data_IF_733247893436
#
_entry.id   IF_733247893436
#
_cell.length_a   1.000
_cell.length_b   1.000
_cell.length_c   1.000
_cell.angle_alpha   90.00
_cell.angle_beta   90.00
_cell.angle_gamma   90.00
#
_symmetry.space_group_name_H-M   'P 1'
#
loop_
_entity.id
_entity.type
_entity.pdbx_description
1 polymer ?
#
# COMPACT_ATOMS: atom_id res chain seq x y z
N UNK A 1 12.65 29.07 26.20
CA UNK A 1 11.84 27.71 26.20
C UNK A 1 12.11 27.02 25.21
N UNK A 2 12.80 25.70 25.96
CA UNK A 2 13.12 24.59 24.98
C UNK A 2 12.09 24.22 24.29
N UNK A 3 11.88 24.25 23.22
CA UNK A 3 10.83 23.19 22.63
C UNK A 3 11.02 22.08 22.27
N UNK A 4 10.49 21.35 22.73
CA UNK A 4 10.40 19.16 22.64
C UNK A 4 11.32 19.02 21.48
N UNK A 5 12.51 18.90 21.89
CA UNK A 5 13.29 18.28 20.06
C UNK A 5 12.71 16.53 20.36
N UNK A 6 12.25 16.50 21.46
CA UNK A 6 11.68 14.51 21.61
C UNK A 6 11.26 14.09 20.07
N UNK A 7 10.10 14.65 19.39
CA UNK A 7 9.37 14.27 18.49
C UNK A 7 9.28 14.96 16.79
N UNK A 8 10.22 14.74 15.71
CA UNK A 8 9.83 15.49 14.75
C UNK A 8 9.03 14.28 13.77
N UNK A 9 8.29 14.65 13.28
CA UNK A 9 7.15 14.81 12.24
C UNK A 9 7.32 15.41 11.05
N UNK A 10 7.57 15.30 9.70
CA UNK A 10 7.07 15.88 8.90
C UNK A 10 5.54 16.33 8.57
N UNK A 11 5.69 18.10 8.75
CA UNK A 11 4.61 18.40 8.38
C UNK A 11 3.68 17.75 7.15
N UNK A 12 2.04 17.92 7.63
CA UNK A 12 1.33 17.27 6.92
C UNK A 12 0.93 17.99 5.75
N UNK A 13 1.50 17.42 4.39
CA UNK A 13 1.28 18.31 2.80
C UNK A 13 0.33 17.75 2.16
N UNK A 14 -0.31 16.84 2.48
CA UNK A 14 -2.12 16.63 1.96
C UNK A 14 -1.28 14.89 1.64
N UNK A 15 -0.59 14.35 1.42
CA UNK A 15 0.10 12.99 1.34
C UNK A 15 0.37 12.02 2.60
N UNK A 16 -0.30 11.15 2.19
CA UNK A 16 -0.23 9.68 3.45
C UNK A 16 -0.73 10.37 4.71
N UNK A 17 -2.03 10.47 4.51
CA UNK A 17 -2.20 10.87 5.90
C UNK A 17 -2.53 10.07 6.77
N UNK A 18 -3.33 8.45 6.51
CA UNK A 18 -3.08 7.35 7.43
C UNK A 18 -2.09 7.34 7.92
N UNK A 19 -0.54 7.57 7.63
CA UNK A 19 0.71 7.68 8.20
C UNK A 19 0.82 8.74 9.37
N UNK A 20 0.68 10.06 8.63
CA UNK A 20 0.93 10.91 9.42
C UNK A 20 -0.23 11.38 10.92
N UNK A 21 -1.15 10.90 10.43
CA UNK A 21 -2.43 10.96 11.01
C UNK A 21 -1.78 9.61 12.64
N UNK A 22 -1.23 8.64 12.49
CA UNK A 22 -0.64 8.04 13.06
C UNK A 22 0.04 8.32 14.14
N UNK A 23 1.25 8.99 13.84
CA UNK A 23 1.94 9.67 14.17
C UNK A 23 1.86 10.96 15.07
N UNK A 24 0.65 11.50 14.50
CA UNK A 24 0.16 12.79 15.33
C UNK A 24 -0.55 12.00 16.51
N UNK A 25 -1.75 11.17 16.40
CA UNK A 25 -1.97 10.49 17.55
C UNK A 25 -1.03 9.44 18.43
N UNK A 26 -0.01 9.30 18.20
CA UNK A 26 1.24 8.73 19.22
C UNK A 26 1.93 9.66 20.03
N UNK A 27 2.29 11.81 19.45
CA UNK A 27 2.46 12.44 19.96
C UNK A 27 1.69 12.94 21.02
N UNK A 28 0.50 13.10 20.67
CA UNK A 28 -0.98 13.56 21.70
C UNK A 28 -1.31 12.71 22.69
N UNK A 29 -1.27 11.24 22.39
CA UNK A 29 -0.96 10.44 23.59
C UNK A 29 0.24 10.22 24.28
N UNK A 30 1.29 10.78 24.14
CA UNK A 30 2.83 10.59 24.36
C UNK A 30 2.19 11.81 25.82
N UNK A 31 1.63 12.57 24.92
CA UNK A 31 2.00 14.82 25.65
C UNK A 31 0.11 14.46 26.48
N UNK A 32 -0.34 13.50 26.79
CA UNK A 32 -1.82 13.46 27.41
C UNK A 32 -2.90 14.35 26.87
N UNK A 33 -2.85 14.40 25.66
CA UNK A 33 -3.73 15.51 24.97
C UNK A 33 -4.37 14.84 23.95
N UNK A 34 -4.65 13.48 23.60
CA UNK A 34 -5.18 12.71 22.72
C UNK A 34 -6.69 13.45 22.47
N UNK A 35 -7.34 13.29 23.60
CA UNK A 35 -8.65 13.44 24.31
C UNK A 35 -9.00 14.80 23.21
N UNK A 36 -8.00 15.68 23.29
CA UNK A 36 -8.68 16.93 21.92
C UNK A 36 -8.65 16.44 21.28
N UNK A 37 -8.15 15.75 20.35
CA UNK A 37 -8.34 15.20 18.91
C UNK A 37 -9.69 14.73 18.56
N UNK A 38 -9.89 14.36 19.70
CA UNK A 38 -11.82 13.33 19.40
C UNK A 38 -12.55 14.84 20.00
N UNK A 39 -12.89 14.91 21.04
CA UNK A 39 -13.51 15.89 21.53
C UNK A 39 -13.07 17.78 21.63
N UNK A 40 -14.29 18.54 21.78
CA UNK A 40 -13.93 19.68 22.59
C UNK A 40 -13.63 19.66 24.06
N UNK A 41 -13.07 20.78 25.00
CA UNK A 41 -12.72 21.16 26.10
C UNK A 41 -14.10 21.26 26.56
N UNK A 42 -14.52 20.90 28.24
CA UNK A 42 -15.51 21.79 28.81
C UNK A 42 -14.92 22.98 29.20
N UNK A 43 -15.55 24.19 28.46
CA UNK A 43 -15.33 25.54 29.00
C UNK A 43 -15.33 26.39 30.27
N UNK A 44 -16.67 25.37 31.16
CA UNK A 44 -15.65 25.44 32.22
C UNK A 44 -14.74 24.88 33.46
N UNK A 45 -14.44 24.42 32.68
CA UNK A 45 -13.13 23.34 33.06
C UNK A 45 -11.52 24.63 32.38
N UNK A 46 -11.06 25.33 33.34
CA UNK A 46 -9.93 26.11 32.71
C UNK A 46 -8.87 25.17 32.76
N UNK A 47 -8.31 24.40 32.96
CA UNK A 47 -7.13 23.10 33.08
C UNK A 47 -7.70 22.23 31.93
N UNK A 48 -8.60 21.88 31.47
CA UNK A 48 -9.12 20.95 30.43
C UNK A 48 -9.26 22.42 28.93
N UNK A 49 -9.58 23.67 29.11
CA UNK A 49 -9.23 24.78 28.37
C UNK A 49 -7.61 25.65 28.05
N UNK A 50 -7.23 25.44 29.26
CA UNK A 50 -5.61 25.08 28.92
C UNK A 50 -4.77 23.61 28.08
N UNK A 51 -5.35 23.25 28.36
CA UNK A 51 -4.66 21.59 27.34
C UNK A 51 -5.12 21.40 25.85
N UNK A 52 -6.58 21.97 26.04
CA UNK A 52 -6.71 22.27 24.40
C UNK A 52 -6.02 22.96 23.80
N UNK A 53 -6.12 24.15 24.26
CA UNK A 53 -5.05 25.03 23.84
C UNK A 53 -3.96 24.79 23.19
N UNK A 54 -2.73 24.18 24.01
CA UNK A 54 -1.84 23.35 24.23
C UNK A 54 -2.02 22.27 22.74
N UNK A 55 -2.76 21.59 22.74
CA UNK A 55 -3.28 20.51 21.91
C UNK A 55 -3.09 21.21 20.27
N UNK A 56 -4.23 22.42 19.87
CA UNK A 56 -4.01 22.80 18.79
C UNK A 56 -2.89 23.70 18.43
N UNK A 57 -1.99 24.51 19.75
CA UNK A 57 -0.79 24.86 18.81
C UNK A 57 -0.15 23.79 18.63
N UNK A 58 0.39 22.74 19.04
CA UNK A 58 1.23 21.52 18.84
C UNK A 58 0.62 21.18 17.36
N UNK A 59 -0.54 20.98 17.21
CA UNK A 59 -1.58 20.42 15.70
C UNK A 59 -1.07 21.46 14.88
N UNK A 60 -0.87 22.64 14.75
CA UNK A 60 -0.77 24.03 13.53
C UNK A 60 0.98 23.88 13.31
N UNK A 61 1.57 23.11 14.44
CA UNK A 61 3.13 22.68 14.23
C UNK A 61 3.39 21.56 13.19
N UNK A 62 2.16 20.69 12.97
CA UNK A 62 2.33 19.82 12.24
C UNK A 62 1.92 19.50 11.41
N UNK A 63 1.29 21.27 10.33
CA UNK A 63 0.50 21.11 9.43
C UNK A 63 1.18 21.97 8.38
N UNK A 64 1.38 21.49 7.01
CA UNK A 64 1.77 22.76 6.18
C UNK A 64 0.93 23.69 5.75
N UNK A 65 1.89 24.60 5.46
CA UNK A 65 1.20 26.16 5.12
C UNK A 65 0.09 26.06 4.15
N UNK A 66 0.27 25.12 3.01
CA UNK A 66 -1.00 25.11 2.45
C UNK A 66 -2.29 24.37 3.04
N UNK A 67 -2.34 22.99 4.00
CA UNK A 67 -3.25 22.92 4.60
C UNK A 67 -3.78 24.13 5.97
N UNK A 68 -2.68 24.81 6.16
CA UNK A 68 -2.99 25.62 6.86
C UNK A 68 -4.11 26.55 6.58
N UNK A 69 -3.74 26.89 5.05
CA UNK A 69 -4.72 28.23 4.40
C UNK A 69 -6.20 27.73 4.18
N UNK A 70 -6.31 26.57 4.36
CA UNK A 70 -7.51 25.91 3.91
C UNK A 70 -7.94 25.99 5.59
N UNK A 71 -7.59 25.86 6.48
CA UNK A 71 -8.10 25.46 8.26
C UNK A 71 -8.20 26.86 8.86
N UNK A 72 -8.19 28.18 8.21
CA UNK A 72 -8.42 29.55 9.15
C UNK A 72 -9.87 29.56 9.81
N UNK A 73 -10.24 28.60 9.62
CA UNK A 73 -11.83 29.03 10.40
C UNK A 73 -11.57 28.46 12.06
N UNK A 74 -11.08 27.02 11.78
CA UNK A 74 -10.41 26.00 12.89
C UNK A 74 -9.51 26.63 14.25
N UNK A 75 -10.37 26.98 15.46
CA UNK A 75 -9.88 27.27 16.21
C UNK A 75 -9.55 26.33 17.56
N UNK A 76 -9.92 25.67 17.31
CA UNK A 76 -9.39 24.00 18.38
C UNK A 76 -8.84 22.84 17.71
N UNK A 77 -8.09 22.16 18.40
CA UNK A 77 -7.44 20.76 17.98
C UNK A 77 -8.50 19.81 16.95
N UNK A 78 -9.79 19.79 17.70
CA UNK A 78 -10.81 18.75 17.24
C UNK A 78 -11.29 19.24 16.04
N UNK A 79 -11.90 20.63 15.81
CA UNK A 79 -12.41 21.24 14.65
C UNK A 79 -11.28 20.56 13.08
N UNK A 80 -10.07 21.08 13.40
CA UNK A 80 -8.91 21.03 12.90
C UNK A 80 -8.88 19.35 12.22
N UNK A 81 -9.14 18.50 13.49
CA UNK A 81 -8.75 16.73 13.45
C UNK A 81 -9.62 16.80 12.80
N UNK A 82 -10.90 16.79 12.73
CA UNK A 82 -12.15 16.89 12.15
C UNK A 82 -12.27 17.12 10.71
N UNK A 83 -12.10 18.40 10.14
CA UNK A 83 -11.98 18.47 8.71
C UNK A 83 -10.80 18.09 8.32
N UNK A 84 -9.55 17.39 8.84
CA UNK A 84 -8.55 16.62 8.06
C UNK A 84 -8.99 15.16 7.84
N UNK A 85 -9.75 14.48 8.92
CA UNK A 85 -10.54 13.21 8.74
C UNK A 85 -11.36 13.23 7.38
N UNK A 86 -12.24 14.25 7.39
CA UNK A 86 -13.35 13.99 6.44
C UNK A 86 -12.92 14.11 5.14
N UNK A 87 -11.57 15.16 5.03
CA UNK A 87 -11.14 15.83 3.75
C UNK A 87 -9.95 14.85 3.44
N UNK A 88 -9.56 13.86 3.97
CA UNK A 88 -8.56 13.11 2.95
C UNK A 88 -8.51 11.50 3.74
N UNK A 89 -9.20 11.13 4.76
CA UNK A 89 -9.54 9.25 5.18
C UNK A 89 -10.22 9.37 3.77
N UNK A 90 -11.29 10.01 3.27
CA UNK A 90 -12.16 9.80 2.05
C UNK A 90 -11.50 9.61 0.76
N UNK A 91 -10.85 10.26 0.61
CA UNK A 91 -9.60 10.44 -0.32
C UNK A 91 -8.51 9.32 -0.17
N UNK A 92 -8.20 8.63 0.88
CA UNK A 92 -7.76 7.34 1.18
C UNK A 92 -8.03 6.15 0.71
N UNK A 93 -10.14 6.46 1.19
CA UNK A 93 -11.18 5.60 0.34
C UNK A 93 -10.91 4.96 -0.74
N UNK A 94 -11.22 5.83 -1.76
CA UNK A 94 -11.57 6.20 -2.96
C UNK A 94 -10.26 5.26 -3.68
N UNK A 95 -8.83 6.39 -3.14
CA UNK A 95 -7.62 5.41 -3.61
C UNK A 95 -7.49 3.71 -3.68
N UNK A 96 -7.74 3.82 -2.19
CA UNK A 96 -7.98 1.96 -2.15
C UNK A 96 -8.90 1.39 -2.82
N UNK A 97 -10.09 1.58 -3.20
CA UNK A 97 -10.68 1.39 -3.84
C UNK A 97 -10.33 1.51 -5.37
N UNK A 98 -9.52 2.74 -6.18
CA UNK A 98 -9.15 2.34 -7.34
C UNK A 98 -7.23 1.48 -7.58
N UNK A 99 -7.18 1.40 -6.68
CA UNK A 99 -5.92 0.40 -6.65
C UNK A 99 -6.42 -1.05 -6.75
N UNK A 100 -7.29 -1.28 -5.33
CA UNK A 100 -7.88 -2.78 -5.65
C UNK A 100 -8.56 -2.99 -6.94
N UNK A 101 -9.11 -2.03 -7.35
CA UNK A 101 -9.33 -2.49 -8.62
C UNK A 101 -8.48 -2.64 -9.88
N UNK A 102 -7.54 -1.90 -9.52
CA UNK A 102 -6.33 -2.39 -10.65
C UNK A 102 -5.71 -3.53 -10.16
N UNK A 103 -5.43 -4.05 -8.89
CA UNK A 103 -5.04 -5.12 -8.62
C UNK A 103 -5.51 -6.34 -9.24
N UNK A 104 -7.36 -6.13 -9.25
CA UNK A 104 -7.93 -7.23 -10.01
C UNK A 104 -8.12 -7.52 -10.76
N UNK A 105 -7.50 -6.47 -11.31
CA UNK A 105 -7.67 -6.35 -13.21
C UNK A 105 -6.34 -6.84 -14.16
N UNK A 106 -5.29 -6.69 -13.59
CA UNK A 106 -4.09 -6.08 -13.92
C UNK A 106 -3.55 -8.02 -14.35
N UNK A 107 -3.01 -8.28 -15.29
CA UNK A 107 -2.67 -9.76 -15.70
C UNK A 107 -1.28 -9.57 -16.16
N UNK A 108 -0.90 -10.84 -16.18
CA UNK A 108 0.54 -11.26 -16.56
C UNK A 108 0.95 -11.27 -17.89
N UNK A 109 1.40 -10.33 -18.42
CA UNK A 109 1.58 -10.40 -20.11
C UNK A 109 2.24 -11.41 -20.65
N UNK A 110 2.71 -11.33 -21.91
CA UNK A 110 3.78 -12.24 -22.20
C UNK A 110 5.15 -11.88 -22.52
N UNK A 111 5.02 -10.19 -22.88
CA UNK A 111 6.29 -8.96 -23.02
C UNK A 111 6.59 -9.14 -21.57
N UNK A 112 6.35 -8.79 -20.39
CA UNK A 112 6.45 -8.70 -19.13
C UNK A 112 7.15 -9.84 -18.42
N UNK A 113 8.56 -9.81 -18.09
CA UNK A 113 8.90 -11.11 -17.00
C UNK A 113 8.03 -11.14 -15.39
N UNK A 114 7.88 -12.60 -15.12
CA UNK A 114 7.36 -12.75 -13.84
C UNK A 114 7.43 -11.35 -12.92
N UNK A 115 9.17 -12.04 -12.89
CA UNK A 115 10.00 -10.94 -11.94
C UNK A 115 9.28 -9.29 -11.64
N UNK A 116 9.26 -8.81 -13.19
CA UNK A 116 8.74 -7.35 -12.96
C UNK A 116 6.80 -7.18 -12.94
N UNK A 117 6.31 -8.53 -13.23
CA UNK A 117 5.23 -8.44 -12.74
C UNK A 117 4.72 -8.58 -11.56
N UNK A 118 5.19 -9.73 -10.61
CA UNK A 118 5.33 -9.35 -9.23
C UNK A 118 5.48 -8.08 -8.71
N UNK A 119 6.84 -7.47 -9.39
CA UNK A 119 6.81 -5.96 -8.82
C UNK A 119 6.02 -5.09 -8.72
N UNK A 120 5.75 -5.02 -9.90
CA UNK A 120 4.46 -3.72 -9.93
C UNK A 120 3.50 -4.46 -8.95
N UNK A 121 2.98 -5.64 -8.88
CA UNK A 121 1.49 -5.97 -8.06
C UNK A 121 2.41 -5.57 -6.70
N UNK A 122 3.33 -5.93 -6.18
CA UNK A 122 3.48 -5.75 -4.94
C UNK A 122 3.55 -4.21 -4.74
N UNK A 123 4.45 -3.35 -5.63
CA UNK A 123 4.35 -1.85 -5.32
C UNK A 123 2.94 -1.27 -5.32
N UNK A 124 1.56 -1.73 -5.87
CA UNK A 124 0.19 -1.78 -5.04
C UNK A 124 -0.18 -2.03 -4.30
N UNK A 125 0.24 -3.26 -3.88
CA UNK A 125 -0.20 -3.69 -2.14
C UNK A 125 0.53 -2.53 -1.36
N UNK A 126 1.66 -2.13 -1.80
CA UNK A 126 2.76 -1.17 -0.95
C UNK A 126 1.65 -0.19 -0.86
N UNK A 127 0.88 0.44 -2.20
CA UNK A 127 0.65 1.90 -1.91
C UNK A 127 -0.79 2.22 -0.77
N UNK A 128 -1.47 0.34 -1.22
CA UNK A 128 -2.64 0.05 -0.67
C UNK A 128 -2.35 0.34 1.05
N UNK A 129 -1.17 -0.12 1.65
CA UNK A 129 -0.67 -0.18 2.86
C UNK A 129 -0.46 1.21 3.76
N UNK A 130 0.19 2.07 2.66
CA UNK A 130 0.46 3.38 2.70
C UNK A 130 -0.76 4.30 2.65
N UNK A 131 -1.77 3.87 2.12
CA UNK A 131 -3.32 4.64 2.30
C UNK A 131 -3.96 4.33 3.55
N UNK A 132 -3.35 3.09 4.45
CA UNK A 132 -4.09 2.76 5.46
C UNK A 132 -4.91 1.52 5.45
N UNK A 133 -5.04 1.21 4.28
CA UNK A 133 -5.71 -0.26 3.80
C UNK A 133 -4.78 -1.97 4.38
N UNK A 134 -5.20 -2.40 5.35
CA UNK A 134 -4.83 -3.79 5.92
C UNK A 134 -4.95 -4.47 4.87
N UNK A 135 -3.39 -4.98 4.44
CA UNK A 135 -3.15 -6.26 3.41
C UNK A 135 -2.50 -7.28 3.63
N UNK A 136 -2.79 -8.24 4.26
CA UNK A 136 -1.84 -9.42 4.55
C UNK A 136 -0.63 -10.25 3.56
N UNK A 137 0.08 -10.74 3.68
CA UNK A 137 0.94 -11.34 2.98
C UNK A 137 -0.27 -12.53 2.14
N UNK A 138 -0.94 -12.85 2.87
CA UNK A 138 -1.98 -13.82 2.11
C UNK A 138 -3.03 -13.74 0.95
N UNK A 139 -3.20 -12.07 1.38
CA UNK A 139 -4.06 -10.88 0.65
C UNK A 139 -3.28 -11.18 -1.09
N UNK A 140 -1.90 -10.50 -0.68
CA UNK A 140 -1.17 -10.46 -1.40
C UNK A 140 -0.67 -11.37 -2.52
N UNK A 141 -0.57 -12.76 -1.96
CA UNK A 141 -0.46 -13.82 -2.76
C UNK A 141 -1.84 -14.23 -3.63
N UNK A 142 -2.94 -13.94 -2.92
CA UNK A 142 -4.07 -13.98 -3.58
C UNK A 142 -4.07 -13.44 -4.80
N UNK A 143 -4.03 -11.87 -4.87
CA UNK A 143 -3.85 -11.16 -6.15
C UNK A 143 -2.54 -11.24 -7.58
N UNK A 144 -1.84 -11.68 -6.64
CA UNK A 144 -0.93 -12.32 -7.84
C UNK A 144 -1.16 -13.66 -8.20
N UNK A 145 -1.89 -14.74 -7.78
CA UNK A 145 -2.28 -16.18 -8.34
C UNK A 145 -3.36 -15.25 -9.11
N UNK A 146 -4.47 -14.62 -9.10
CA UNK A 146 -5.38 -14.01 -9.55
C UNK A 146 -4.77 -13.74 -10.68
N UNK A 147 -3.66 -12.44 -11.05
CA UNK A 147 -3.50 -12.29 -12.33
C UNK A 147 -2.38 -13.15 -13.31
N UNK A 148 -2.85 -14.39 -12.97
CA UNK A 148 -1.55 -15.21 -13.61
C UNK A 148 -2.62 -15.46 -14.65
N UNK A 149 -2.10 -16.09 -16.13
CA UNK A 149 -2.67 -16.62 -17.32
C UNK A 149 -2.91 -17.69 -17.28
N UNK A 150 -3.47 -18.76 -18.06
CA UNK A 150 -3.83 -19.80 -18.01
C UNK A 150 -2.62 -21.03 -18.28
N UNK A 151 -1.63 -20.59 -18.78
CA UNK A 151 -0.38 -21.03 -19.14
C UNK A 151 0.53 -21.64 -17.40
N UNK A 152 0.23 -20.48 -16.56
CA UNK A 152 0.57 -20.88 -15.12
C UNK A 152 -0.86 -21.74 -14.18
N UNK A 153 -1.42 -21.88 -14.96
CA UNK A 153 -2.94 -23.03 -13.88
C UNK A 153 -2.47 -24.07 -13.30
N UNK A 154 -1.57 -24.95 -13.50
CA UNK A 154 -1.10 -25.98 -12.97
C UNK A 154 -0.01 -25.34 -11.93
N UNK A 155 0.16 -24.57 -11.87
CA UNK A 155 1.29 -24.43 -10.93
C UNK A 155 0.35 -23.44 -10.07
N UNK A 156 -0.42 -22.40 -10.27
CA UNK A 156 -1.57 -21.62 -9.42
C UNK A 156 -1.73 -22.82 -8.27
N UNK A 157 -2.53 -24.10 -9.19
CA UNK A 157 -3.33 -25.29 -8.29
C UNK A 157 -2.29 -26.30 -7.50
N UNK A 158 -0.99 -25.78 -7.95
CA UNK A 158 -0.02 -26.61 -7.15
C UNK A 158 0.37 -25.96 -5.82
N UNK A 159 0.38 -24.46 -5.96
CA UNK A 159 0.35 -23.62 -4.62
C UNK A 159 -0.32 -23.57 -3.57
N UNK A 160 -1.83 -23.42 -4.28
CA UNK A 160 -3.20 -22.96 -3.49
C UNK A 160 -3.16 -24.82 -3.15
N UNK A 161 -2.88 -26.07 -3.00
CA UNK A 161 -3.14 -27.20 -2.48
C UNK A 161 -1.78 -27.28 -1.46
N UNK A 162 -1.05 -26.75 -1.31
CA UNK A 162 0.70 -26.70 -0.61
C UNK A 162 -0.38 -26.75 1.22
N UNK A 163 0.46 -27.20 1.42
CA UNK A 163 0.00 -27.18 3.37
C UNK A 163 0.81 -25.92 3.38
N UNK A 164 -0.65 -25.55 4.45
CA UNK A 164 0.04 -24.01 4.99
C UNK A 164 0.93 -23.39 5.77
N UNK A 165 1.81 -23.97 6.34
CA UNK A 165 3.07 -24.14 7.06
C UNK A 165 4.13 -23.61 5.96
N UNK A 166 4.04 -23.93 4.81
CA UNK A 166 5.22 -23.01 4.08
C UNK A 166 4.99 -22.12 2.63
N UNK A 167 3.63 -21.95 3.21
CA UNK A 167 3.28 -20.67 1.79
C UNK A 167 3.74 -19.46 2.38
N UNK A 168 4.46 -18.98 2.51
CA UNK A 168 5.29 -17.41 2.62
C UNK A 168 5.18 -17.01 1.18
N UNK A 169 5.05 -15.78 1.39
CA UNK A 169 5.12 -14.97 -0.17
C UNK A 169 6.30 -14.64 -0.59
N UNK A 170 7.46 -15.01 -0.08
CA UNK A 170 9.01 -15.18 -0.79
C UNK A 170 9.01 -16.51 -1.58
N UNK A 171 8.53 -17.87 -1.05
CA UNK A 171 8.24 -18.84 -1.58
C UNK A 171 7.37 -18.89 -2.64
N UNK A 172 6.04 -18.49 -2.57
CA UNK A 172 5.08 -18.46 -3.72
C UNK A 172 5.65 -17.37 -5.00
N UNK A 173 6.39 -16.37 -4.57
CA UNK A 173 7.51 -15.33 -5.67
C UNK A 173 8.62 -16.33 -6.38
N UNK A 174 9.29 -16.76 -5.78
CA UNK A 174 10.69 -17.80 -5.98
C UNK A 174 10.16 -18.71 -7.03
N UNK A 175 8.93 -19.45 -6.44
CA UNK A 175 7.97 -20.70 -7.47
C UNK A 175 7.79 -20.20 -8.94
N UNK A 176 6.64 -19.12 -8.88
CA UNK A 176 6.78 -18.61 -9.97
C UNK A 176 7.74 -18.10 -11.09
N UNK A 177 8.77 -17.33 -10.66
CA UNK A 177 9.84 -17.72 -11.24
C UNK A 177 10.66 -18.39 -12.03
N UNK A 178 10.83 -19.06 -10.65
CA UNK A 178 11.60 -20.84 -11.55
C UNK A 178 10.49 -21.79 -12.40
N UNK A 179 8.80 -21.19 -12.19
CA UNK A 179 8.05 -21.55 -13.44
C UNK A 179 8.40 -21.18 -14.78
N UNK A 180 8.56 -19.95 -14.79
CA UNK A 180 9.07 -19.40 -16.28
C UNK A 180 10.14 -19.38 -16.82
N UNK A 181 10.84 -19.96 -15.93
CA UNK A 181 12.51 -20.30 -16.79
C UNK A 181 12.15 -21.31 -17.57
N UNK A 182 11.30 -22.35 -16.68
CA UNK A 182 11.44 -24.06 -17.18
C UNK A 182 10.10 -23.73 -17.99
N UNK A 183 9.22 -22.99 -18.36
CA UNK A 183 8.49 -22.53 -19.65
C UNK A 183 9.35 -22.55 -20.75
N UNK A 184 10.21 -21.18 -20.58
CA UNK A 184 10.79 -20.84 -21.88
C UNK A 184 12.02 -21.84 -22.24
N UNK A 185 12.19 -22.54 -21.11
CA UNK A 185 14.11 -23.66 -21.62
C UNK A 185 12.72 -24.93 -22.82
N UNK A 186 11.57 -25.24 -21.92
CA UNK A 186 10.86 -25.82 -22.73
C UNK A 186 10.29 -25.27 -24.24
N UNK A 187 9.76 -23.97 -24.28
CA UNK A 187 9.75 -23.54 -25.89
C UNK A 187 11.20 -23.49 -26.71
N UNK A 188 12.61 -23.33 -25.71
CA UNK A 188 13.29 -23.13 -26.79
C UNK A 188 13.74 -24.31 -27.47
N UNK A 189 13.49 -25.69 -26.98
CA UNK A 189 13.28 -26.97 -27.43
C UNK A 189 12.62 -27.53 -28.45
N UNK A 190 11.44 -27.42 -28.30
CA UNK A 190 10.67 -27.50 -29.52
C UNK A 190 10.59 -26.30 -30.75
N UNK A 191 11.62 -25.53 -30.27
CA UNK A 191 11.85 -24.54 -31.85
C UNK A 191 12.93 -25.07 -32.52
N UNK A 192 13.77 -25.96 -31.59
CA UNK A 192 15.19 -26.53 -32.28
C UNK A 192 14.64 -27.79 -32.72
N UNK A 193 13.83 -28.75 -32.45
CA UNK A 193 13.29 -29.66 -33.07
C UNK A 193 12.61 -29.80 -34.48
N UNK A 194 12.41 -28.43 -35.48
CA UNK A 194 11.76 -27.68 -36.55
C UNK A 194 12.86 -27.69 -37.35
N UNK A 195 14.20 -28.30 -38.29
CA UNK A 195 14.57 -28.37 -38.81
C UNK A 195 15.03 -29.80 -39.17
N UNK A 196 13.74 -30.32 -40.51
CA UNK A 196 13.51 -31.18 -41.50
C UNK A 196 14.91 -30.99 -42.38
N UNK A 197 15.91 -31.91 -42.73
CA UNK A 197 16.66 -31.91 -44.00
C UNK A 197 15.76 -32.09 -45.01
N UNK A 198 15.40 -30.85 -46.22
CA UNK A 198 15.39 -31.06 -47.10
C UNK A 198 15.95 -32.15 -47.85
N UNK A 199 15.41 -33.28 -48.21
CA UNK A 199 16.13 -34.48 -49.18
C UNK A 199 15.54 -33.82 -50.29
N UNK A 200 17.01 -33.16 -51.14
CA UNK A 200 16.99 -33.44 -52.75
C UNK A 200 16.91 -34.50 -53.23
N UNK A 201 15.85 -35.63 -53.58
CA UNK A 201 15.66 -36.12 -54.39
C UNK A 201 15.70 -35.70 -56.04
N UNK A 202 16.44 -35.46 -56.24
CA UNK A 202 16.76 -35.10 -58.46
C UNK A 202 16.61 -36.69 -58.49
N UNK A 203 15.86 -37.19 -59.11
CA UNK A 203 14.74 -37.95 -60.42
C UNK A 203 15.17 -37.35 -61.70
N UNK A 204 16.03 -37.82 -62.44
CA UNK A 204 15.89 -37.69 -63.56
C UNK A 204 16.88 -36.95 -64.71
#
# INVERSE_FOLDING_TARGET
>A
MAFNREYTVTPFDGANFSVWNRRVKAIFAAKELDIFLEKEADATNDTEVSKSKKAYTILLTLLDDKILSSLQKEDTAFKICKVLIYTYEAKGAVNQILTRKRLAAIRKSKETSMRQHIDEMLKLVSHLRVSGAEVSDIDSMVYILMSLPKEYESVKVALENQPNVNSTLEFVTQKLIDSEALMNDSKLVDKSSIKYPTDNVTFA
#
